data_IF_700663821281
#
_entry.id   IF_700663821281
#
_cell.length_a   1.000
_cell.length_b   1.000
_cell.length_c   1.000
_cell.angle_alpha   90.00
_cell.angle_beta   90.00
_cell.angle_gamma   90.00
#
_symmetry.space_group_name_H-M   'P 1'
#
loop_
_entity.id
_entity.type
_entity.pdbx_description
1 polymer ?
#
# COMPACT_ATOMS: atom_id res chain seq x y z
N UNK A 1 -4.87 -17.97 -61.89
CA UNK A 1 -3.64 -17.69 -61.19
C UNK A 1 -2.85 -16.55 -60.48
N UNK A 2 -3.04 -15.19 -61.37
CA UNK A 2 -3.27 -14.08 -60.51
C UNK A 2 -3.76 -13.33 -59.95
N UNK A 3 -5.30 -13.79 -59.51
CA UNK A 3 -6.16 -13.26 -58.67
C UNK A 3 -6.50 -13.93 -57.55
N UNK A 4 -6.01 -14.94 -57.54
CA UNK A 4 -5.78 -15.74 -56.37
C UNK A 4 -4.45 -15.31 -55.26
N UNK A 5 -3.71 -15.12 -56.02
CA UNK A 5 -2.22 -14.76 -55.36
C UNK A 5 -2.37 -12.95 -54.88
N UNK A 6 -3.10 -12.23 -55.82
CA UNK A 6 -3.43 -11.26 -55.04
C UNK A 6 -4.51 -11.39 -53.82
N UNK A 7 -5.47 -12.25 -53.79
CA UNK A 7 -6.62 -12.08 -52.60
C UNK A 7 -5.68 -12.78 -51.39
N UNK A 8 -4.93 -13.63 -51.98
CA UNK A 8 -3.72 -13.98 -50.41
C UNK A 8 -2.96 -13.04 -50.35
N UNK A 9 -2.25 -12.21 -51.01
CA UNK A 9 -1.51 -10.97 -50.26
C UNK A 9 -2.55 -10.07 -48.96
N UNK A 10 -3.75 -9.90 -50.17
CA UNK A 10 -4.50 -8.79 -49.08
C UNK A 10 -4.87 -9.54 -47.96
N UNK A 11 -5.47 -10.90 -47.40
CA UNK A 11 -5.30 -11.30 -46.48
C UNK A 11 -4.81 -11.34 -45.45
N UNK A 12 -3.16 -11.77 -46.22
CA UNK A 12 -2.23 -11.99 -44.98
C UNK A 12 -1.86 -10.43 -44.91
N UNK A 13 -2.20 -9.07 -45.52
CA UNK A 13 -1.98 -8.09 -45.40
C UNK A 13 -2.80 -7.32 -43.93
N UNK A 14 -4.08 -7.67 -44.13
CA UNK A 14 -5.52 -7.39 -42.78
C UNK A 14 -5.16 -8.30 -41.72
N UNK A 15 -4.35 -9.55 -41.58
CA UNK A 15 -4.15 -10.31 -40.55
C UNK A 15 -2.99 -9.29 -39.95
N UNK A 16 -2.11 -9.39 -40.64
CA UNK A 16 -0.95 -8.97 -39.79
C UNK A 16 -1.06 -7.23 -39.51
N UNK A 17 -2.13 -6.74 -39.41
CA UNK A 17 -2.73 -5.19 -39.00
C UNK A 17 -2.92 -5.64 -37.63
N UNK A 18 -3.65 -6.64 -37.03
CA UNK A 18 -4.25 -7.07 -35.80
C UNK A 18 -3.45 -7.56 -34.41
N UNK A 19 -2.28 -7.10 -34.59
CA UNK A 19 -1.05 -7.23 -33.83
C UNK A 19 -0.45 -6.22 -32.88
N UNK A 20 -1.21 -4.85 -32.88
CA UNK A 20 -0.64 -3.68 -31.43
C UNK A 20 -1.68 -3.71 -31.05
N UNK A 21 -2.22 -4.09 -29.92
CA UNK A 21 -2.80 -3.97 -28.36
C UNK A 21 -1.61 -2.94 -27.95
N UNK A 22 -1.87 -1.74 -27.95
CA UNK A 22 -1.55 -0.67 -27.16
C UNK A 22 -1.60 -0.80 -25.78
N UNK A 23 -0.89 -1.92 -24.50
CA UNK A 23 -0.73 -2.04 -23.44
C UNK A 23 -0.54 -0.82 -22.79
N UNK A 24 -0.85 0.36 -23.43
CA UNK A 24 -0.65 1.43 -22.41
C UNK A 24 -1.16 1.50 -21.06
N UNK A 25 -0.20 0.54 -20.37
CA UNK A 25 0.17 0.83 -18.78
C UNK A 25 0.42 2.42 -18.83
N UNK A 26 -0.36 3.49 -18.13
CA UNK A 26 -0.21 4.33 -18.61
C UNK A 26 0.01 4.28 -16.49
N UNK A 27 1.40 4.18 -16.37
CA UNK A 27 1.99 4.64 -14.58
C UNK A 27 1.91 5.70 -15.22
N UNK A 28 1.15 6.30 -14.60
CA UNK A 28 1.02 8.25 -14.18
C UNK A 28 1.78 8.28 -13.21
N UNK A 29 2.79 8.69 -13.87
CA UNK A 29 4.03 9.37 -12.85
C UNK A 29 3.49 11.23 -12.66
N UNK A 30 2.42 10.96 -12.04
CA UNK A 30 1.97 12.02 -12.31
C UNK A 30 2.53 12.90 -11.03
N UNK A 31 2.97 13.99 -10.87
CA UNK A 31 3.46 14.88 -10.21
C UNK A 31 3.75 14.74 -8.73
N UNK A 32 4.42 14.18 -8.40
CA UNK A 32 4.43 13.44 -6.52
C UNK A 32 3.82 14.37 -5.90
N UNK A 33 2.66 15.10 -5.79
CA UNK A 33 2.06 15.82 -4.84
C UNK A 33 0.96 14.47 -3.77
N UNK A 34 2.31 14.09 -2.83
CA UNK A 34 1.93 13.56 -1.97
C UNK A 34 0.64 13.64 -1.52
N UNK A 35 -0.45 14.16 -1.89
CA UNK A 35 -1.73 13.70 -0.93
C UNK A 35 -1.80 13.43 0.50
N UNK A 36 -1.59 14.02 1.04
CA UNK A 36 -1.69 14.07 2.73
C UNK A 36 -2.77 12.55 3.18
N UNK A 37 -2.78 11.76 3.79
CA UNK A 37 -3.54 10.42 3.93
C UNK A 37 -4.48 11.18 4.83
N UNK A 38 -5.14 10.98 4.42
CA UNK A 38 -6.69 11.12 4.69
C UNK A 38 -7.65 9.95 5.25
N UNK A 39 -8.19 10.67 6.76
CA UNK A 39 -9.04 9.54 7.46
C UNK A 39 -10.26 9.27 6.77
N UNK A 40 -10.87 8.18 6.28
CA UNK A 40 -12.21 7.93 5.57
C UNK A 40 -12.94 7.49 7.43
N UNK A 41 -13.89 7.91 7.41
CA UNK A 41 -15.11 8.22 8.31
C UNK A 41 -16.07 6.61 8.16
N UNK A 42 -16.17 7.00 6.97
CA UNK A 42 -17.48 5.86 6.09
C UNK A 42 -17.86 4.58 5.96
N UNK A 43 -15.69 4.23 6.43
CA UNK A 43 -15.55 2.49 6.13
C UNK A 43 -14.88 2.25 7.88
N UNK A 44 -15.79 1.52 8.32
CA UNK A 44 -15.19 0.99 9.77
C UNK A 44 -13.70 0.14 9.21
N UNK A 45 -12.84 0.45 10.00
CA UNK A 45 -11.19 -0.26 9.76
C UNK A 45 -11.12 -1.18 11.22
N UNK A 46 -11.14 -2.33 10.71
CA UNK A 46 -10.65 -3.56 12.00
C UNK A 46 -9.19 -3.77 12.05
N UNK A 47 -8.63 -3.77 13.06
CA UNK A 47 -7.38 -3.97 13.68
C UNK A 47 -6.62 -5.23 12.83
N UNK A 48 -7.63 -6.55 13.60
CA UNK A 48 -7.37 -8.12 13.00
C UNK A 48 -6.92 -8.28 11.03
N UNK A 49 -7.76 -7.64 10.95
CA UNK A 49 -8.77 -7.81 9.50
C UNK A 49 -7.94 -7.12 8.43
N UNK A 50 -7.93 -5.38 8.48
CA UNK A 50 -7.63 -4.57 8.17
C UNK A 50 -5.51 -3.92 8.16
N UNK A 51 -5.11 -3.90 9.37
CA UNK A 51 -4.44 -3.10 9.93
C UNK A 51 -3.06 -4.62 9.94
N UNK A 52 -3.24 -5.27 10.67
CA UNK A 52 -3.07 -6.56 10.29
C UNK A 52 -1.95 -7.29 9.26
N UNK A 53 -2.91 -6.79 8.16
CA UNK A 53 -2.36 -7.59 6.87
C UNK A 53 -1.40 -6.98 6.17
N UNK A 54 -1.49 -4.66 6.78
CA UNK A 54 -0.68 -4.14 5.93
C UNK A 54 0.88 -4.44 6.83
N UNK A 55 0.71 -4.72 8.60
CA UNK A 55 2.28 -5.00 9.35
C UNK A 55 2.72 -6.86 8.32
N UNK A 56 1.86 -7.44 7.92
CA UNK A 56 2.47 -8.54 7.64
C UNK A 56 2.78 -8.49 6.22
N UNK A 57 2.30 -7.84 5.29
CA UNK A 57 2.57 -7.70 3.99
C UNK A 57 4.05 -7.32 3.95
N UNK A 58 4.34 -5.50 4.53
CA UNK A 58 5.06 -5.07 4.55
C UNK A 58 6.36 -4.79 6.06
N UNK A 59 5.99 -4.85 7.00
CA UNK A 59 6.66 -4.63 8.09
C UNK A 59 6.85 -5.95 8.87
N UNK A 60 6.22 -6.51 9.38
CA UNK A 60 6.40 -7.69 10.24
C UNK A 60 7.33 -8.89 9.46
N UNK A 61 8.35 -8.16 9.17
CA UNK A 61 9.54 -9.59 8.04
C UNK A 61 10.76 -9.71 9.43
N UNK A 62 11.12 -11.30 9.33
CA UNK A 62 12.17 -11.47 9.67
C UNK A 62 13.24 -10.77 9.99
N UNK A 63 13.60 -9.93 11.28
CA UNK A 63 14.40 -9.08 11.56
C UNK A 63 14.01 -7.24 11.66
N UNK A 64 13.19 -7.32 11.01
CA UNK A 64 12.56 -5.82 11.01
C UNK A 64 11.58 -6.06 12.17
N UNK A 65 10.46 -5.69 11.90
CA UNK A 65 8.96 -5.47 13.27
C UNK A 65 8.30 -7.24 13.29
N UNK A 66 9.62 -8.44 13.33
CA UNK A 66 8.42 -9.62 13.82
C UNK A 66 9.29 -9.89 15.60
N UNK A 67 8.73 -10.69 15.82
CA UNK A 67 9.24 -11.19 17.23
C UNK A 67 10.74 -11.65 17.23
N UNK A 68 11.34 -10.87 18.24
CA UNK A 68 12.48 -10.95 18.16
C UNK A 68 13.48 -10.09 17.14
N UNK A 69 12.59 -9.45 16.70
CA UNK A 69 13.07 -8.00 15.27
C UNK A 69 13.27 -6.93 16.01
N UNK A 70 13.36 -6.14 15.66
CA UNK A 70 13.83 -4.47 15.84
C UNK A 70 12.01 -4.18 16.65
N UNK A 71 12.23 -3.43 18.07
CA UNK A 71 10.65 -3.38 18.07
C UNK A 71 10.05 -1.68 17.53
N UNK A 72 9.32 -1.67 17.33
CA UNK A 72 7.28 -2.07 18.09
C UNK A 72 7.47 -3.83 17.02
N UNK A 73 7.17 -5.47 18.01
CA UNK A 73 6.63 -6.53 17.41
C UNK A 73 5.30 -5.96 16.80
N UNK A 74 5.20 -5.84 15.40
CA UNK A 74 4.32 -6.15 14.55
C UNK A 74 3.18 -7.18 14.31
N UNK A 75 4.08 -8.55 14.72
CA UNK A 75 3.43 -9.73 14.89
C UNK A 75 2.27 -9.76 14.92
N UNK A 76 0.80 -10.52 14.65
CA UNK A 76 -0.45 -10.86 15.28
C UNK A 76 -0.83 -10.56 16.19
N UNK A 77 -0.28 -11.75 17.04
CA UNK A 77 -0.34 -11.70 18.51
C UNK A 77 0.44 -10.19 19.74
N UNK A 78 1.39 -9.88 19.19
CA UNK A 78 2.16 -8.71 19.70
C UNK A 78 1.43 -6.86 19.61
N UNK A 79 1.32 -7.02 17.76
CA UNK A 79 1.18 -5.58 17.56
C UNK A 79 0.46 -4.72 18.42
N UNK A 80 -0.56 -4.96 18.49
CA UNK A 80 -1.73 -4.11 19.65
C UNK A 80 -1.10 -3.67 20.73
N UNK A 81 -0.77 -4.53 21.06
CA UNK A 81 0.04 -4.56 22.70
C UNK A 81 1.11 -3.46 22.92
N UNK A 82 2.37 -3.96 21.48
CA UNK A 82 3.25 -2.96 21.62
C UNK A 82 3.45 -1.59 20.95
N UNK A 83 2.60 -1.44 20.07
CA UNK A 83 2.24 -0.38 19.87
C UNK A 83 1.51 0.68 20.76
N UNK A 84 0.52 0.38 21.06
CA UNK A 84 0.31 1.01 22.46
C UNK A 84 1.08 1.64 23.72
N UNK A 85 1.84 0.10 23.93
CA UNK A 85 2.84 0.34 25.26
C UNK A 85 4.16 1.34 24.49
N UNK A 86 4.59 1.27 23.36
CA UNK A 86 5.50 1.90 23.07
C UNK A 86 5.47 3.42 22.78
N UNK A 87 3.64 3.64 22.92
CA UNK A 87 3.23 5.30 22.36
C UNK A 87 3.56 5.56 21.11
N UNK A 88 3.10 4.76 20.34
CA UNK A 88 3.20 4.71 18.71
C UNK A 88 1.88 5.20 18.23
N UNK A 89 0.73 5.28 18.87
CA UNK A 89 -0.76 6.20 18.21
C UNK A 89 -1.23 6.87 19.38
N UNK A 90 -1.50 7.99 18.44
CA UNK A 90 -2.03 9.43 19.01
C UNK A 90 -3.38 9.25 18.53
N UNK A 91 -4.42 9.06 19.29
CA UNK A 91 -5.82 8.83 18.16
C UNK A 91 -6.65 9.99 18.76
N UNK A 92 -6.20 10.99 19.52
CA UNK A 92 -6.50 12.58 19.60
C UNK A 92 -6.25 13.35 18.65
N UNK A 93 -4.67 13.53 17.76
CA UNK A 93 -4.17 13.42 16.85
C UNK A 93 -3.55 12.30 16.08
N UNK A 94 -4.33 11.83 14.97
CA UNK A 94 -3.70 10.46 14.63
C UNK A 94 -3.00 11.35 13.42
N UNK A 95 -2.80 12.04 12.71
CA UNK A 95 -1.44 11.84 11.97
C UNK A 95 -0.41 12.46 12.90
N UNK A 96 0.05 12.99 14.34
CA UNK A 96 0.80 12.66 14.95
C UNK A 96 1.57 11.46 15.05
N UNK A 97 0.68 10.55 15.33
CA UNK A 97 1.32 9.10 15.39
C UNK A 97 2.83 8.57 15.10
N UNK A 98 3.81 8.62 15.72
CA UNK A 98 4.75 7.57 15.20
C UNK A 98 5.02 6.92 14.81
N UNK A 99 3.82 5.61 14.57
CA UNK A 99 3.77 5.18 13.30
C UNK A 99 3.40 5.85 12.18
N UNK A 100 2.47 6.42 12.23
CA UNK A 100 2.36 6.98 10.78
C UNK A 100 3.53 7.93 10.09
N UNK A 101 3.89 8.71 11.27
CA UNK A 101 5.49 9.60 11.01
C UNK A 101 6.41 8.73 10.76
N UNK A 102 6.82 7.63 10.89
CA UNK A 102 7.38 6.40 10.18
C UNK A 102 6.97 6.22 8.91
N UNK A 103 5.92 6.13 8.62
CA UNK A 103 5.09 5.75 7.42
C UNK A 103 5.47 6.41 6.52
N UNK A 104 5.47 7.80 6.84
CA UNK A 104 5.64 9.05 5.94
C UNK A 104 7.11 9.41 5.33
N UNK A 105 7.96 8.69 6.31
CA UNK A 105 9.51 8.78 5.91
C UNK A 105 9.64 10.22 6.70
N UNK A 106 8.84 10.95 7.56
CA UNK A 106 8.98 11.89 8.42
C UNK A 106 10.22 11.85 9.49
N UNK A 107 10.47 10.50 9.74
CA UNK A 107 11.47 10.34 10.97
C UNK A 107 12.97 9.54 10.53
N UNK A 108 12.92 9.75 9.13
CA UNK A 108 14.33 9.87 8.65
C UNK A 108 14.27 8.51 7.52
N UNK A 109 14.20 7.32 7.37
CA UNK A 109 14.06 6.12 6.25
C UNK A 109 12.64 6.04 6.22
N UNK A 110 11.92 6.12 5.32
CA UNK A 110 10.66 5.42 5.52
C UNK A 110 9.92 4.03 5.80
N UNK A 111 9.64 3.70 6.56
CA UNK A 111 9.03 2.36 7.00
C UNK A 111 7.83 1.77 6.62
N UNK A 112 7.74 0.75 5.20
CA UNK A 112 8.48 0.36 5.06
C UNK A 112 9.87 0.64 4.38
N UNK A 113 10.89 0.08 4.51
CA UNK A 113 12.30 0.40 3.51
C UNK A 113 12.24 0.84 2.20
N UNK A 114 11.02 -0.01 1.58
CA UNK A 114 10.50 -0.07 0.19
C UNK A 114 10.24 1.34 -0.13
N UNK A 115 9.58 2.09 1.13
CA UNK A 115 9.12 3.65 0.68
C UNK A 115 7.62 3.37 1.32
N UNK A 116 7.11 4.81 1.32
CA UNK A 116 5.97 4.93 2.14
C UNK A 116 4.71 4.55 1.25
N UNK A 117 3.52 4.04 1.51
CA UNK A 117 2.53 3.62 0.53
C UNK A 117 1.30 4.51 0.99
N UNK A 118 0.82 4.87 -0.19
CA UNK A 118 -0.19 6.04 0.38
C UNK A 118 -2.17 5.03 0.81
N UNK A 119 -2.10 3.90 0.40
CA UNK A 119 -2.87 3.29 0.98
C UNK A 119 -2.70 2.66 1.94
N UNK A 120 -2.03 1.81 2.37
CA UNK A 120 -1.20 1.98 4.09
C UNK A 120 -1.50 3.05 5.13
N UNK A 121 -0.92 4.43 4.23
CA UNK A 121 -0.98 5.49 5.60
C UNK A 121 -2.63 5.61 5.63
N UNK A 122 -3.22 5.59 4.16
CA UNK A 122 -4.66 6.53 4.78
C UNK A 122 -5.90 4.95 5.73
N UNK A 123 -5.06 3.65 5.18
CA UNK A 123 -5.94 2.99 5.91
C UNK A 123 -5.16 2.99 7.53
N UNK A 124 -4.20 3.17 7.90
CA UNK A 124 -3.54 3.44 9.35
C UNK A 124 -4.42 4.19 10.21
N UNK A 125 -4.07 5.37 9.24
CA UNK A 125 -4.84 6.85 9.53
C UNK A 125 -6.25 6.74 10.18
N UNK A 126 -6.98 6.13 9.43
CA UNK A 126 -8.02 5.46 9.36
C UNK A 126 -8.69 4.94 10.64
N UNK A 127 -8.26 3.80 10.83
CA UNK A 127 -7.69 2.95 12.02
C UNK A 127 -7.75 4.03 13.74
N UNK A 128 -6.59 4.79 13.44
CA UNK A 128 -6.15 5.77 14.45
C UNK A 128 -7.44 6.83 14.68
N UNK A 129 -7.88 7.62 13.95
CA UNK A 129 -8.93 8.10 13.60
C UNK A 129 -10.33 7.85 14.10
N UNK A 130 -10.22 6.60 14.12
CA UNK A 130 -11.88 5.63 14.98
C UNK A 130 -11.35 5.07 15.69
N UNK A 131 -10.66 5.37 16.42
CA UNK A 131 -10.02 5.28 17.77
C UNK A 131 -8.92 3.87 18.08
N UNK A 132 -8.75 3.66 16.87
CA UNK A 132 -7.16 2.39 16.81
C UNK A 132 -7.57 1.01 18.09
N UNK A 133 -8.88 0.81 17.71
CA UNK A 133 -9.49 0.15 18.05
C UNK A 133 -8.75 -1.64 18.01
N UNK A 134 -8.99 -3.09 18.94
CA UNK A 134 -8.39 -3.75 18.54
C UNK A 134 -9.81 -5.03 18.62
N UNK A 135 -10.07 -4.95 17.34
CA UNK A 135 -11.05 -5.94 16.64
C UNK A 135 -10.98 -6.83 15.22
#
# INVERSE_FOLDING_TARGET
MKQQRILSILALAALLFSIVAPTACTSESGILILEPPEIDTTVQVNFSKDIIPIFNQACNASGCHNTGGFPPDLTPENAYADLFAGNFIDTLVPEDSELVQWMLGNRGLAMPPSGSNSEFNSKVLSWIGQGAKDD
#
